data_IF_348057342824
#
_entry.id   IF_348057342824
#
_cell.length_a   1.000
_cell.length_b   1.000
_cell.length_c   1.000
_cell.angle_alpha   90.00
_cell.angle_beta   90.00
_cell.angle_gamma   90.00
#
_symmetry.space_group_name_H-M   'P 1'
#
loop_
_entity.id
_entity.type
_entity.pdbx_description
1 polymer ?
#
# COMPACT_ATOMS: atom_id res chain seq x y z
N UNK A 1 -16.61 -15.66 -19.42
CA UNK A 1 -15.43 -14.72 -20.04
C UNK A 1 -16.12 -13.77 -21.22
N UNK A 2 -17.18 -13.04 -21.10
CA UNK A 2 -17.57 -12.33 -22.70
C UNK A 2 -17.36 -10.89 -22.33
N UNK A 3 -16.63 -9.95 -21.88
CA UNK A 3 -16.51 -8.71 -21.27
C UNK A 3 -15.50 -8.28 -21.42
N UNK A 4 -13.90 -9.14 -21.74
CA UNK A 4 -12.56 -8.39 -22.14
C UNK A 4 -12.68 -7.28 -23.47
N UNK A 5 -13.30 -7.82 -24.42
CA UNK A 5 -13.27 -6.93 -25.55
C UNK A 5 -13.62 -5.39 -25.12
N UNK A 6 -14.72 -5.28 -24.48
CA UNK A 6 -14.98 -3.77 -24.08
C UNK A 6 -14.10 -2.97 -23.66
N UNK A 7 -13.69 -3.82 -22.25
CA UNK A 7 -12.55 -2.73 -21.34
C UNK A 7 -11.44 -2.34 -22.32
N UNK A 8 -10.75 -2.88 -23.54
CA UNK A 8 -9.89 -2.04 -24.07
C UNK A 8 -10.51 -1.17 -25.00
N UNK A 9 -11.69 -1.50 -25.12
CA UNK A 9 -12.69 -0.44 -26.14
C UNK A 9 -12.72 1.10 -24.75
N UNK A 10 -13.00 1.01 -23.57
CA UNK A 10 -13.10 2.02 -22.46
C UNK A 10 -11.98 2.41 -22.57
N UNK A 11 -11.25 1.86 -22.14
CA UNK A 11 -9.21 2.53 -21.79
C UNK A 11 -9.21 3.62 -23.01
N UNK A 12 -9.36 2.53 -24.61
CA UNK A 12 -8.81 3.47 -25.60
C UNK A 12 -9.59 4.21 -25.79
N UNK A 13 -10.92 4.80 -25.27
CA UNK A 13 -11.48 5.84 -25.59
C UNK A 13 -10.79 6.57 -24.74
N UNK A 14 -11.14 6.68 -22.72
CA UNK A 14 -10.27 7.41 -22.23
C UNK A 14 -8.93 8.07 -22.79
N UNK A 15 -7.92 7.29 -22.86
CA UNK A 15 -6.88 7.40 -23.69
C UNK A 15 -6.65 8.16 -24.54
N UNK A 16 -7.90 8.30 -25.62
CA UNK A 16 -7.66 9.42 -27.01
C UNK A 16 -8.35 10.54 -26.84
N UNK A 17 -9.22 10.68 -24.92
CA UNK A 17 -9.39 12.15 -24.63
C UNK A 17 -8.66 12.57 -23.92
N UNK A 18 -7.10 12.51 -23.61
CA UNK A 18 -6.20 12.49 -22.64
C UNK A 18 -7.03 13.13 -21.30
N UNK A 19 -8.02 11.85 -21.00
CA UNK A 19 -8.13 11.91 -19.62
C UNK A 19 -7.14 11.60 -18.54
N UNK A 20 -7.52 13.16 -17.60
CA UNK A 20 -6.39 12.97 -16.30
C UNK A 20 -6.21 12.16 -15.29
N UNK A 21 -7.31 12.09 -15.30
CA UNK A 21 -8.06 10.90 -13.99
C UNK A 21 -8.67 9.65 -14.24
N UNK A 22 -7.54 8.53 -14.17
CA UNK A 22 -8.25 7.24 -14.78
C UNK A 22 -8.19 6.22 -13.56
N UNK A 23 -9.70 5.69 -12.94
CA UNK A 23 -9.75 4.79 -12.42
C UNK A 23 -10.27 3.72 -12.44
N UNK A 24 -9.64 2.32 -12.61
CA UNK A 24 -9.52 0.74 -13.13
C UNK A 24 -9.98 0.21 -12.22
N UNK A 25 -11.12 -0.69 -11.96
CA UNK A 25 -11.53 -1.32 -11.10
C UNK A 25 -11.89 -3.14 -11.27
N UNK A 26 -10.90 -3.69 -11.37
CA UNK A 26 -10.71 -5.29 -11.91
C UNK A 26 -10.86 -6.43 -10.40
N UNK A 27 -11.16 -5.36 -9.43
CA UNK A 27 -11.69 -6.72 -8.07
C UNK A 27 -12.74 -8.14 -8.33
N UNK A 28 -13.64 -7.55 -9.49
CA UNK A 28 -14.23 -8.81 -9.71
C UNK A 28 -13.85 -9.81 -10.87
N UNK A 29 -13.11 -9.25 -11.66
CA UNK A 29 -12.25 -9.98 -12.77
C UNK A 29 -11.26 -11.22 -12.48
N UNK A 30 -11.41 -12.29 -12.06
CA UNK A 30 -10.82 -13.37 -11.52
C UNK A 30 -9.80 -13.73 -12.66
N UNK A 31 -10.15 -13.68 -13.99
CA UNK A 31 -9.09 -14.04 -14.85
C UNK A 31 -8.31 -13.59 -15.41
N UNK A 32 -7.91 -12.65 -15.01
CA UNK A 32 -6.35 -11.95 -14.71
C UNK A 32 -6.26 -11.12 -16.34
N UNK A 33 -6.80 -10.07 -16.42
CA UNK A 33 -6.84 -9.19 -17.13
C UNK A 33 -5.62 -8.33 -17.25
N UNK A 34 -4.48 -8.58 -18.63
CA UNK A 34 -3.42 -7.95 -19.13
C UNK A 34 -4.14 -6.53 -19.37
N UNK A 35 -4.01 -5.25 -19.26
CA UNK A 35 -3.88 -4.28 -19.39
C UNK A 35 -3.24 -3.76 -20.94
N UNK A 36 -3.75 -3.03 -22.06
CA UNK A 36 -3.18 -3.12 -22.85
C UNK A 36 -1.68 -2.03 -23.32
N UNK A 37 -0.94 -2.42 -24.18
CA UNK A 37 0.50 -1.99 -24.06
C UNK A 37 0.33 -0.18 -24.38
N UNK A 38 -0.70 0.23 -25.04
CA UNK A 38 -0.79 1.67 -25.52
C UNK A 38 -0.85 2.41 -24.42
N UNK A 39 -1.29 1.13 -22.67
CA UNK A 39 -2.17 2.33 -21.47
C UNK A 39 -0.34 2.77 -20.86
N UNK A 40 0.76 1.45 -21.12
CA UNK A 40 1.80 1.98 -20.57
C UNK A 40 2.41 3.22 -20.99
N UNK A 41 2.21 3.40 -22.61
CA UNK A 41 2.75 4.49 -23.29
C UNK A 41 2.36 6.03 -23.03
N UNK A 42 1.43 6.05 -21.78
CA UNK A 42 0.82 7.50 -21.89
C UNK A 42 1.14 8.80 -21.02
N UNK A 43 1.09 9.34 -21.52
CA UNK A 43 1.73 11.44 -20.84
C UNK A 43 0.94 12.06 -20.54
N UNK A 44 -0.66 11.77 -19.85
CA UNK A 44 -1.74 13.05 -19.79
C UNK A 44 -2.39 12.80 -18.74
N UNK A 45 -1.66 11.25 -17.68
CA UNK A 45 -2.32 10.99 -16.74
C UNK A 45 -2.00 11.58 -15.55
N UNK A 46 -2.86 12.88 -14.92
CA UNK A 46 -1.67 13.04 -13.70
C UNK A 46 -2.18 12.11 -12.33
N UNK A 47 -3.73 11.79 -12.24
CA UNK A 47 -3.83 10.63 -11.18
C UNK A 47 -4.70 9.45 -11.98
N UNK A 48 -3.88 8.22 -11.15
CA UNK A 48 -4.12 7.11 -11.75
C UNK A 48 -4.04 6.15 -10.59
N UNK A 49 -5.45 5.21 -10.61
CA UNK A 49 -6.12 3.93 -9.46
C UNK A 49 -6.14 3.37 -10.82
N UNK A 50 -5.71 2.07 -9.86
CA UNK A 50 -5.75 0.59 -10.45
C UNK A 50 -5.83 -0.37 -9.37
N UNK A 51 -6.97 -1.18 -9.00
CA UNK A 51 -7.90 -2.28 -8.18
C UNK A 51 -7.41 -3.79 -9.27
N UNK A 52 -7.25 -4.13 -8.22
CA UNK A 52 -7.44 -5.68 -8.93
C UNK A 52 -6.94 -6.62 -8.39
N UNK A 53 -7.26 -8.08 -8.75
CA UNK A 53 -7.08 -9.12 -7.82
C UNK A 53 -6.05 -10.29 -9.27
N UNK A 54 -4.74 -10.92 -9.05
CA UNK A 54 -3.98 -11.37 -10.10
C UNK A 54 -3.32 -10.34 -11.16
N UNK A 55 -3.87 -9.11 -11.28
CA UNK A 55 -3.14 -8.41 -12.30
C UNK A 55 -1.94 -7.93 -12.31
N UNK A 56 -1.06 -8.21 -12.93
CA UNK A 56 0.37 -7.86 -13.05
C UNK A 56 0.40 -6.21 -13.45
N UNK A 57 0.50 -5.16 -12.69
CA UNK A 57 0.32 -3.92 -12.85
C UNK A 57 1.30 -3.24 -13.78
N UNK A 58 2.65 -3.82 -14.57
CA UNK A 58 3.27 -3.41 -15.92
C UNK A 58 4.14 -4.57 -16.08
N UNK A 59 4.24 -5.45 -17.34
CA UNK A 59 4.56 -6.65 -18.06
C UNK A 59 5.90 -6.07 -17.95
N UNK A 60 6.90 -6.96 -17.75
CA UNK A 60 8.29 -6.84 -17.77
C UNK A 60 8.98 -6.05 -18.85
N UNK A 61 8.14 -6.65 -20.05
CA UNK A 61 8.59 -6.00 -21.41
C UNK A 61 8.28 -4.75 -21.68
N UNK A 62 7.14 -3.93 -20.88
CA UNK A 62 6.38 -2.54 -21.02
C UNK A 62 7.45 -1.76 -20.83
N UNK A 63 7.97 -0.35 -21.45
CA UNK A 63 8.14 0.61 -21.29
C UNK A 63 6.91 1.56 -20.66
N UNK A 64 7.22 2.35 -19.51
CA UNK A 64 5.73 2.67 -19.26
C UNK A 64 6.91 4.24 -18.73
N UNK A 65 5.84 5.12 -19.75
CA UNK A 65 6.17 6.37 -19.87
C UNK A 65 4.87 7.47 -19.28
N UNK A 66 4.64 7.27 -18.23
CA UNK A 66 3.89 7.78 -16.99
C UNK A 66 4.33 9.11 -16.79
N UNK A 67 5.07 10.27 -16.96
CA UNK A 67 6.26 11.05 -16.74
C UNK A 67 5.32 12.53 -16.15
N UNK A 68 3.77 12.43 -16.52
CA UNK A 68 3.22 13.56 -16.20
C UNK A 68 2.58 12.95 -14.53
N UNK A 69 2.40 11.70 -14.22
CA UNK A 69 2.09 11.17 -13.22
C UNK A 69 2.49 11.66 -11.64
N UNK A 70 1.34 12.40 -11.29
CA UNK A 70 1.48 12.88 -9.81
C UNK A 70 0.75 12.65 -8.68
N UNK A 71 -0.32 11.35 -8.79
CA UNK A 71 -0.87 10.62 -7.71
C UNK A 71 -0.83 9.39 -8.29
N UNK A 72 -0.78 8.62 -7.44
CA UNK A 72 -0.91 7.17 -8.00
C UNK A 72 -1.56 6.01 -6.48
N UNK A 73 -2.53 5.21 -7.17
CA UNK A 73 -3.28 4.32 -5.89
C UNK A 73 -3.20 3.26 -6.77
N UNK A 74 -2.48 2.20 -6.17
CA UNK A 74 -2.81 0.80 -6.41
C UNK A 74 -2.91 -0.25 -5.04
N UNK A 75 -4.17 -0.67 -5.11
CA UNK A 75 -4.49 -1.73 -4.06
C UNK A 75 -5.39 -2.99 -4.57
N UNK A 76 -4.91 -4.11 -3.69
CA UNK A 76 -5.42 -5.28 -3.93
C UNK A 76 -4.90 -6.27 -5.08
N UNK A 77 -3.72 -6.61 -5.23
CA UNK A 77 -2.51 -6.88 -6.05
C UNK A 77 -2.45 -8.18 -5.17
N UNK A 78 -2.01 -9.47 -6.34
CA UNK A 78 -2.31 -11.08 -5.45
C UNK A 78 -0.69 -10.99 -5.61
N UNK A 79 -0.41 -12.15 -4.41
CA UNK A 79 0.78 -11.76 -4.21
C UNK A 79 1.50 -13.54 -4.95
N UNK A 80 0.60 -14.19 -5.31
CA UNK A 80 0.92 -15.25 -6.37
C UNK A 80 1.87 -15.17 -6.95
N UNK A 81 2.24 -13.87 -7.48
CA UNK A 81 3.70 -13.82 -8.70
C UNK A 81 4.69 -13.40 -7.64
N UNK A 82 4.75 -13.78 -6.34
CA UNK A 82 5.69 -13.02 -5.56
C UNK A 82 7.18 -13.48 -6.14
N UNK A 83 7.76 -14.94 -6.94
CA UNK A 83 8.70 -15.23 -7.42
C UNK A 83 8.94 -14.28 -8.39
N UNK A 84 8.78 -13.74 -9.56
CA UNK A 84 8.58 -13.34 -10.90
C UNK A 84 8.70 -11.52 -10.34
N UNK A 85 8.02 -11.27 -9.47
CA UNK A 85 8.02 -9.93 -8.69
C UNK A 85 9.21 -9.71 -8.34
N UNK A 86 10.21 -9.93 -7.84
CA UNK A 86 11.75 -9.42 -7.22
C UNK A 86 12.55 -8.89 -8.53
N UNK A 87 12.52 -9.81 -9.67
CA UNK A 87 12.94 -9.40 -11.18
C UNK A 87 12.32 -7.96 -11.28
N UNK A 88 11.04 -7.55 -10.94
CA UNK A 88 10.25 -6.58 -11.43
C UNK A 88 10.10 -5.73 -10.52
N UNK A 89 10.88 -5.64 -9.48
CA UNK A 89 10.72 -4.51 -8.26
C UNK A 89 11.52 -3.18 -8.80
N UNK A 90 12.39 -3.36 -9.20
CA UNK A 90 13.13 -2.23 -9.88
C UNK A 90 12.46 -1.18 -11.00
N UNK A 91 11.86 -2.05 -11.85
CA UNK A 91 10.95 -1.38 -12.92
C UNK A 91 9.44 -0.14 -12.55
N UNK A 92 9.22 -1.23 -11.32
CA UNK A 92 7.95 -0.58 -10.68
C UNK A 92 7.96 0.24 -9.94
N UNK A 93 9.41 0.38 -8.98
CA UNK A 93 9.68 1.43 -8.25
C UNK A 93 9.94 2.85 -8.83
N UNK A 94 10.74 2.57 -9.80
CA UNK A 94 11.28 3.78 -10.88
C UNK A 94 10.07 4.49 -11.63
N UNK A 95 8.77 3.93 -11.54
CA UNK A 95 7.68 4.68 -11.68
C UNK A 95 6.71 5.20 -10.54
N UNK A 96 7.15 4.83 -9.28
CA UNK A 96 6.74 5.41 -8.02
C UNK A 96 7.71 6.49 -8.03
N UNK A 97 8.76 7.20 -8.61
CA UNK A 97 9.45 8.06 -8.23
C UNK A 97 9.44 9.33 -8.52
N UNK A 98 8.25 9.50 -9.43
CA UNK A 98 8.12 11.07 -10.11
C UNK A 98 6.23 10.95 -9.14
N UNK A 99 5.58 9.95 -8.07
CA UNK A 99 4.59 10.76 -7.80
C UNK A 99 4.57 11.15 -6.41
N UNK A 100 3.95 12.46 -6.47
CA UNK A 100 3.61 13.19 -5.35
C UNK A 100 2.49 12.92 -3.91
N UNK A 101 1.45 12.28 -4.58
CA UNK A 101 1.35 11.56 -3.51
C UNK A 101 0.85 9.67 -4.18
N UNK A 102 0.80 9.16 -3.61
CA UNK A 102 1.00 7.29 -3.27
C UNK A 102 -0.09 6.91 -2.30
N UNK A 103 -0.86 5.95 -2.73
CA UNK A 103 -1.84 4.97 -2.22
C UNK A 103 -1.37 3.47 -2.33
N UNK A 104 -1.10 3.05 -1.63
CA UNK A 104 -0.89 1.50 -1.33
C UNK A 104 -1.55 0.55 -0.65
N UNK A 105 -1.71 -0.32 -0.71
CA UNK A 105 -2.44 -1.45 -0.63
C UNK A 105 -1.56 -2.60 -0.02
N UNK A 106 -2.38 -3.18 1.38
CA UNK A 106 -1.66 -4.01 2.38
C UNK A 106 -0.62 -5.00 1.03
N UNK A 107 -0.98 -5.80 0.31
CA UNK A 107 -0.44 -6.63 -0.59
C UNK A 107 1.29 -6.15 -1.17
N UNK A 108 1.19 -4.95 -1.53
CA UNK A 108 1.94 -3.80 -2.08
C UNK A 108 3.17 -3.91 -1.28
N UNK A 109 2.96 -3.22 0.52
CA UNK A 109 3.08 -3.01 1.15
C UNK A 109 4.23 -4.44 2.07
N UNK A 110 3.34 -5.53 2.02
CA UNK A 110 4.47 -6.58 2.37
C UNK A 110 5.44 -7.28 1.11
N UNK A 111 5.11 -6.90 0.35
CA UNK A 111 6.07 -7.04 -0.89
C UNK A 111 7.38 -6.11 -1.06
N UNK A 112 6.97 -4.44 -0.38
CA UNK A 112 8.11 -4.00 0.23
C UNK A 112 9.10 -4.11 1.46
N UNK A 113 8.20 -5.08 2.49
CA UNK A 113 8.47 -5.84 3.18
C UNK A 113 9.48 -6.45 3.41
N UNK A 114 9.25 -7.62 2.29
CA UNK A 114 10.33 -8.70 1.47
C UNK A 114 11.65 -8.05 1.03
N UNK A 115 11.14 -7.29 0.44
CA UNK A 115 12.76 -6.60 -0.82
C UNK A 115 13.29 -5.69 0.86
N UNK A 116 12.81 -5.34 1.61
CA UNK A 116 13.42 -4.62 2.65
C UNK A 116 14.80 -5.89 3.73
N UNK A 117 13.68 -6.62 3.72
CA UNK A 117 14.57 -7.67 4.45
C UNK A 117 15.26 -8.67 3.47
N UNK A 118 15.40 -8.05 1.89
CA UNK A 118 16.02 -8.87 1.13
C UNK A 118 17.35 -8.16 0.92
N UNK A 119 17.49 -6.61 1.34
CA UNK A 119 18.23 -5.56 1.04
C UNK A 119 18.23 -5.39 -0.12
N UNK A 120 17.46 -5.62 -0.88
CA UNK A 120 16.99 -4.77 -2.17
C UNK A 120 17.17 -3.43 -2.02
N UNK A 121 17.74 -2.56 -3.35
CA UNK A 121 18.23 -1.21 -3.29
C UNK A 121 16.37 -0.68 -3.25
N UNK A 122 16.55 0.76 -2.78
CA UNK A 122 15.16 1.22 -2.93
C UNK A 122 15.38 2.90 -3.51
N UNK A 123 14.67 3.50 -4.21
CA UNK A 123 14.78 4.44 -4.83
C UNK A 123 14.20 5.58 -4.08
N UNK A 124 14.76 7.09 -3.64
CA UNK A 124 14.20 8.11 -3.08
C UNK A 124 13.37 8.23 -4.02
N UNK A 125 12.13 8.98 -2.98
CA UNK A 125 10.96 9.32 -3.70
C UNK A 125 10.52 10.43 -3.50
N UNK A 126 9.78 11.34 -4.24
CA UNK A 126 9.66 12.64 -4.23
C UNK A 126 8.01 12.36 -3.33
N UNK A 127 7.53 11.64 -2.57
CA UNK A 127 6.15 11.52 -2.36
C UNK A 127 6.10 12.19 -1.13
N UNK A 128 5.18 13.34 -1.24
CA UNK A 128 4.27 14.42 0.29
C UNK A 128 3.11 13.82 0.82
N UNK A 129 2.78 12.58 -0.05
CA UNK A 129 1.09 12.24 0.39
C UNK A 129 1.59 11.04 0.64
N UNK A 130 1.55 10.51 1.55
CA UNK A 130 1.59 7.95 1.81
C UNK A 130 0.10 8.35 2.19
N UNK A 131 -0.57 7.65 1.37
CA UNK A 131 -1.98 6.73 2.46
C UNK A 131 -1.67 5.01 2.24
N UNK A 132 -1.34 4.34 3.29
CA UNK A 132 -1.10 3.03 3.61
C UNK A 132 -2.48 2.31 3.86
N UNK A 133 -3.58 1.50 3.10
CA UNK A 133 -4.06 1.08 2.67
C UNK A 133 -4.14 -0.45 3.46
N UNK A 134 -4.03 -0.30 4.63
CA UNK A 134 -3.09 -1.80 5.18
C UNK A 134 -4.31 -1.92 6.88
N UNK A 135 -3.98 -3.32 7.54
CA UNK A 135 -4.34 -3.61 8.55
C UNK A 135 -2.92 -3.51 9.37
N UNK A 136 -2.99 -3.29 10.49
CA UNK A 136 -0.90 -3.24 11.64
C UNK A 136 -0.62 -3.92 11.81
N UNK A 137 -0.03 -4.77 11.16
CA UNK A 137 0.78 -5.91 11.37
C UNK A 137 2.38 -5.90 11.20
N UNK A 138 3.02 -7.39 12.18
CA UNK A 138 4.52 -6.96 12.15
C UNK A 138 5.06 -7.52 10.59
N UNK A 139 3.96 -7.93 9.79
CA UNK A 139 3.94 -8.01 7.66
C UNK A 139 4.17 -7.22 7.53
N UNK A 140 3.79 -5.85 7.46
CA UNK A 140 3.94 -4.73 6.94
C UNK A 140 4.83 -3.35 7.24
N UNK A 141 5.15 -3.51 8.18
CA UNK A 141 6.21 -3.04 9.52
C UNK A 141 7.33 -2.63 8.99
N UNK A 142 8.32 -3.68 8.20
CA UNK A 142 9.60 -3.45 7.31
C UNK A 142 9.40 -2.78 6.06
N UNK A 143 8.11 -2.88 5.64
CA UNK A 143 7.44 -2.01 4.38
C UNK A 143 7.47 -0.60 4.66
N UNK A 144 6.78 -0.48 5.37
CA UNK A 144 6.50 1.02 5.81
C UNK A 144 7.46 1.66 6.53
N UNK A 145 8.83 1.27 7.33
CA UNK A 145 9.80 1.90 7.46
C UNK A 145 10.71 2.43 6.03
N UNK A 146 10.73 1.35 5.60
CA UNK A 146 11.21 1.64 4.13
C UNK A 146 10.75 2.82 3.63
N UNK A 147 9.23 2.67 3.09
CA UNK A 147 8.69 4.02 2.22
C UNK A 147 9.15 5.10 3.21
N UNK A 148 9.02 5.17 4.69
CA UNK A 148 9.75 6.32 5.45
C UNK A 148 11.23 7.24 5.31
N UNK A 149 11.98 6.05 5.58
CA UNK A 149 13.78 6.52 5.06
C UNK A 149 13.79 6.91 4.07
N UNK A 150 12.93 6.45 2.51
CA UNK A 150 13.23 6.68 1.38
C UNK A 150 12.41 8.17 0.80
N UNK A 151 11.34 8.66 1.81
CA UNK A 151 10.66 10.50 1.53
C UNK A 151 10.72 11.02 2.07
N UNK A 152 12.17 11.91 1.81
CA UNK A 152 12.55 12.62 2.84
C UNK A 152 11.60 14.30 2.62
N UNK A 153 11.04 14.08 1.70
CA UNK A 153 10.03 14.82 1.70
C UNK A 153 8.61 14.82 2.00
N UNK A 154 7.97 13.83 2.46
CA UNK A 154 6.84 13.55 3.24
C UNK A 154 6.78 14.40 4.25
N UNK A 155 5.11 14.83 4.01
CA UNK A 155 4.68 16.11 4.55
C UNK A 155 3.29 15.43 4.98
N UNK A 156 2.51 14.48 4.99
CA UNK A 156 1.63 13.40 5.34
C UNK A 156 1.43 12.07 5.10
N UNK A 157 1.36 11.56 6.41
CA UNK A 157 1.12 9.89 6.43
C UNK A 157 0.25 9.48 6.89
N UNK A 158 -1.02 8.85 6.20
CA UNK A 158 -1.90 7.96 6.53
C UNK A 158 -1.74 6.21 6.66
N UNK A 159 -1.82 5.83 8.30
CA UNK A 159 -1.95 4.57 7.64
C UNK A 159 -3.43 3.62 8.28
N UNK A 160 -4.07 3.14 7.73
CA UNK A 160 -5.02 2.30 8.30
C UNK A 160 -5.94 1.75 6.91
N UNK A 161 -6.46 0.60 6.99
CA UNK A 161 -7.05 0.07 5.96
C UNK A 161 -8.21 -1.03 6.50
N UNK A 162 -9.01 -1.12 5.62
CA UNK A 162 -10.52 -2.45 6.61
C UNK A 162 -9.93 -3.61 5.63
N UNK A 163 -9.48 -4.89 6.16
CA UNK A 163 -9.51 -5.50 5.05
C UNK A 163 -10.89 -6.23 5.07
N UNK A 164 -11.21 -5.83 4.20
CA UNK A 164 -12.15 -6.81 3.49
C UNK A 164 -11.93 -8.14 2.66
N UNK A 165 -10.58 -8.51 2.71
CA UNK A 165 -10.59 -9.97 2.20
C UNK A 165 -9.42 -10.42 2.49
N UNK A 166 -9.52 -11.90 2.87
CA UNK A 166 -8.45 -13.09 3.73
C UNK A 166 -7.16 -12.66 3.05
N UNK A 167 -5.84 -12.35 3.18
CA UNK A 167 -4.70 -12.41 3.34
C UNK A 167 -4.17 -13.94 2.69
N UNK A 168 -3.67 -14.43 1.61
CA UNK A 168 -2.99 -15.38 1.83
C UNK A 168 -1.63 -15.66 1.99
N UNK A 169 -1.36 -16.61 2.92
CA UNK A 169 -0.35 -16.61 3.97
C UNK A 169 0.74 -16.13 2.65
N UNK A 170 1.95 -15.90 3.27
CA UNK A 170 3.25 -14.92 2.83
C UNK A 170 3.95 -16.79 3.32
N UNK A 171 3.13 -17.64 3.04
CA UNK A 171 5.17 -19.01 3.75
C UNK A 171 6.24 -18.87 3.74
N UNK A 172 6.31 -17.59 2.86
CA UNK A 172 7.94 -17.53 2.55
C UNK A 172 8.28 -16.05 4.08
N UNK A 173 7.38 -15.35 3.91
CA UNK A 173 7.66 -14.51 5.09
C UNK A 173 7.55 -14.86 6.58
N UNK A 174 6.71 -15.72 6.78
CA UNK A 174 6.37 -16.68 7.94
C UNK A 174 7.70 -17.68 8.29
N UNK A 175 8.38 -18.28 7.16
CA UNK A 175 9.34 -19.00 7.49
C UNK A 175 11.13 -18.21 7.77
N UNK A 176 11.03 -16.98 7.06
CA UNK A 176 12.29 -16.36 6.52
C UNK A 176 11.91 -15.14 8.58
N UNK A 177 11.07 -15.21 8.81
CA UNK A 177 10.74 -14.35 10.24
C UNK A 177 11.07 -15.11 11.18
N UNK A 178 10.86 -16.39 11.07
CA UNK A 178 11.03 -17.30 11.87
C UNK A 178 13.04 -17.25 12.00
N UNK A 179 13.38 -17.46 10.54
CA UNK A 179 14.98 -17.86 10.59
C UNK A 179 15.57 -16.33 11.79
N UNK A 180 14.65 -15.10 11.54
CA UNK A 180 15.09 -14.09 11.60
C UNK A 180 15.19 -13.75 13.86
N UNK A 181 14.69 -15.05 14.50
CA UNK A 181 14.32 -15.17 15.66
C UNK A 181 12.83 -14.59 16.03
N UNK A 182 12.20 -13.72 15.32
CA UNK A 182 10.99 -13.29 15.04
C UNK A 182 10.12 -14.48 15.30
N UNK A 183 9.36 -14.55 16.52
CA UNK A 183 8.15 -15.14 17.25
C UNK A 183 7.36 -15.09 15.82
N UNK A 184 6.82 -15.84 14.99
CA UNK A 184 6.25 -16.36 14.30
C UNK A 184 4.94 -17.18 14.84
N UNK A 185 4.20 -16.32 15.75
CA UNK A 185 3.12 -17.37 16.37
C UNK A 185 2.45 -17.78 15.19
N UNK A 186 1.88 -19.38 15.45
CA UNK A 186 1.07 -20.00 14.62
C UNK A 186 -0.31 -19.43 14.08
N UNK A 187 0.04 -18.20 13.18
CA UNK A 187 -1.49 -18.31 12.50
C UNK A 187 -2.30 -19.10 12.10
N UNK A 188 -3.21 -19.82 13.10
CA UNK A 188 -4.73 -19.99 11.86
C UNK A 188 -5.19 -19.46 11.04
N UNK A 189 -5.42 -19.39 9.61
CA UNK A 189 -5.78 -18.67 8.96
C UNK A 189 -7.49 -18.56 8.80
N UNK A 190 -8.01 -19.55 9.51
CA UNK A 190 -9.32 -19.89 9.67
C UNK A 190 -9.93 -19.52 11.00
N UNK A 191 -10.44 -18.47 10.35
CA UNK A 191 -11.85 -17.42 11.00
C UNK A 191 -12.03 -15.96 10.73
N UNK A 192 -12.97 -15.76 11.27
CA UNK A 192 -13.45 -14.37 11.04
C UNK A 192 -12.92 -13.42 11.59
N UNK A 193 -12.02 -13.63 12.82
CA UNK A 193 -10.59 -13.07 13.77
C UNK A 193 -9.36 -13.76 13.67
N UNK A 194 -8.91 -12.52 12.93
CA UNK A 194 -7.38 -12.77 12.85
C UNK A 194 -6.63 -12.32 13.92
N UNK A 195 -6.17 -12.92 14.40
CA UNK A 195 -5.82 -13.04 16.24
C UNK A 195 -4.45 -11.69 16.18
N UNK A 196 -4.23 -10.93 14.91
CA UNK A 196 -2.79 -10.40 15.15
C UNK A 196 -3.01 -8.74 15.27
N UNK A 197 -4.49 -8.67 15.70
CA UNK A 197 -4.56 -6.88 15.32
C UNK A 197 -3.82 -6.86 17.17
N UNK A 198 -2.77 -6.93 17.24
CA UNK A 198 -2.37 -6.49 18.76
C UNK A 198 -1.66 -5.32 19.05
N UNK A 199 -1.97 -4.64 19.69
CA UNK A 199 -1.57 -3.12 20.61
C UNK A 199 0.01 -3.00 20.48
N UNK A 200 0.80 -4.39 20.49
CA UNK A 200 2.52 -4.62 20.35
C UNK A 200 2.49 -4.34 18.75
N UNK A 201 2.11 -4.48 17.79
CA UNK A 201 2.12 -4.33 16.68
C UNK A 201 2.05 -2.66 16.37
N UNK A 202 1.45 -2.07 17.02
CA UNK A 202 0.60 -0.47 17.06
C UNK A 202 1.58 0.56 17.55
N UNK A 203 2.25 -0.51 18.78
CA UNK A 203 3.07 0.49 19.43
C UNK A 203 4.53 0.18 18.79
N UNK A 204 5.22 -0.81 18.25
CA UNK A 204 6.15 -0.56 16.76
C UNK A 204 5.89 -0.02 16.19
N UNK A 205 5.22 0.23 15.86
CA UNK A 205 4.63 0.92 14.43
C UNK A 205 4.70 2.32 14.62
N UNK A 206 3.96 2.77 15.74
CA UNK A 206 4.18 4.48 16.30
C UNK A 206 5.58 4.72 16.65
N UNK A 207 6.76 3.86 17.48
CA UNK A 207 8.16 3.66 17.99
C UNK A 207 9.17 4.17 16.61
N UNK A 208 8.53 3.26 15.25
CA UNK A 208 9.32 3.55 13.93
C UNK A 208 8.76 4.80 13.34
N UNK A 209 8.14 5.48 13.48
CA UNK A 209 7.57 6.48 13.20
C UNK A 209 8.48 7.55 13.78
N UNK A 210 8.25 7.51 14.88
CA UNK A 210 9.22 8.68 16.20
C UNK A 210 10.53 8.56 15.57
N UNK A 211 11.29 7.64 15.30
CA UNK A 211 12.23 7.20 14.64
C UNK A 211 12.59 7.36 13.19
N UNK A 212 11.93 7.40 12.28
CA UNK A 212 11.92 7.19 10.66
C UNK A 212 10.61 8.73 10.01
N UNK A 213 10.49 9.61 10.79
CA UNK A 213 10.07 10.29 10.48
C UNK A 213 10.97 11.58 10.07
N UNK A 214 10.39 12.33 9.18
CA UNK A 214 11.24 13.67 8.30
C UNK A 214 10.90 14.60 9.40
N UNK A 215 11.60 15.75 8.93
CA UNK A 215 10.99 17.26 9.60
C UNK A 215 10.37 17.71 8.68
N UNK A 216 9.64 17.52 7.62
CA UNK A 216 8.76 18.01 7.07
C UNK A 216 7.30 17.65 6.77
N UNK A 217 7.01 16.17 8.20
CA UNK A 217 5.98 15.24 8.54
C UNK A 217 5.52 16.18 9.65
N UNK A 218 4.37 16.78 9.16
CA UNK A 218 3.10 17.59 9.57
C UNK A 218 2.05 16.57 10.58
N UNK A 219 2.08 15.44 9.66
CA UNK A 219 0.55 14.96 10.08
C UNK A 219 0.51 13.60 9.72
N UNK A 220 0.49 12.52 10.74
CA UNK A 220 0.27 11.11 11.02
C UNK A 220 -1.35 10.75 10.95
N UNK A 221 -1.78 10.07 10.56
CA UNK A 221 -3.09 9.51 11.05
C UNK A 221 -3.11 8.21 10.61
N UNK A 222 -3.58 7.80 12.14
CA UNK A 222 -3.38 6.27 12.38
C UNK A 222 -5.18 5.63 12.42
N UNK A 223 -5.34 4.98 11.21
CA UNK A 223 -6.84 4.45 11.55
C UNK A 223 -7.04 3.09 12.16
N UNK A 224 -6.84 2.73 13.18
CA UNK A 224 -7.57 1.82 14.27
C UNK A 224 -9.12 1.26 14.31
N UNK A 225 -8.50 -0.21 13.41
CA UNK A 225 -10.18 -1.02 13.22
C UNK A 225 -10.51 -1.39 15.24
N UNK A 226 -12.12 -1.85 14.93
CA UNK A 226 -12.08 -1.63 16.53
C UNK A 226 -11.59 -2.47 17.34
N UNK A 227 -10.65 -3.86 16.40
CA UNK A 227 -10.05 -5.30 17.76
C UNK A 227 -8.82 -4.19 18.30
N UNK A 228 -8.19 -3.21 17.83
CA UNK A 228 -7.21 -1.85 18.58
C UNK A 228 -8.00 -1.51 19.68
N UNK A 229 -9.05 -1.32 19.38
CA UNK A 229 -9.84 -0.70 20.98
C UNK A 229 -10.24 -1.78 22.16
N UNK A 230 -9.75 -2.75 21.83
CA UNK A 230 -9.53 -3.61 23.30
C UNK A 230 -8.69 -3.34 24.35
N UNK A 231 -7.90 -2.24 23.70
CA UNK A 231 -6.87 -1.98 24.66
C UNK A 231 -6.90 -0.57 24.77
N UNK A 232 -6.01 -0.56 25.77
CA UNK A 232 -6.22 0.93 26.79
C UNK A 232 -5.57 1.52 25.92
N UNK A 233 -5.83 2.88 25.52
CA UNK A 233 -5.35 3.45 24.75
C UNK A 233 -4.26 4.45 25.63
N UNK A 234 -4.01 4.29 26.92
CA UNK A 234 -2.94 5.20 27.56
C UNK A 234 -1.56 4.83 27.32
N UNK A 235 -1.39 3.43 26.77
CA UNK A 235 0.03 2.79 26.53
C UNK A 235 0.69 3.46 25.45
N UNK A 236 -0.16 3.71 24.54
CA UNK A 236 -0.05 4.40 23.11
C UNK A 236 0.51 5.97 23.32
N UNK A 237 -0.03 6.86 24.58
CA UNK A 237 -0.11 7.89 24.84
C UNK A 237 1.50 8.12 25.41
N UNK A 238 1.71 7.37 26.14
CA UNK A 238 3.10 7.12 27.23
C UNK A 238 4.19 7.37 25.80
N UNK A 239 3.70 6.87 24.89
CA UNK A 239 5.09 6.57 23.49
C UNK A 239 5.32 7.97 23.10
N UNK A 240 3.91 8.56 22.35
CA UNK A 240 3.45 9.79 21.86
C UNK A 240 4.22 10.94 22.58
N UNK A 241 4.42 10.99 23.60
CA UNK A 241 4.32 12.51 24.32
C UNK A 241 5.75 13.16 23.85
N UNK A 242 6.76 12.49 23.56
CA UNK A 242 8.29 12.58 23.38
C UNK A 242 8.50 13.97 22.00
N UNK A 243 7.17 13.93 21.34
CA UNK A 243 7.97 14.89 19.81
C UNK A 243 6.44 15.89 19.84
N UNK A 244 7.43 17.23 19.82
CA UNK A 244 6.46 18.25 19.67
C UNK A 244 5.86 18.72 18.40
N UNK A 245 6.34 18.38 17.02
CA UNK A 245 6.37 18.45 15.87
C UNK A 245 5.56 18.11 14.87
N UNK A 246 5.21 16.86 15.29
CA UNK A 246 4.14 15.93 14.56
C UNK A 246 3.09 16.51 14.91
N UNK A 247 1.96 16.18 14.13
CA UNK A 247 0.59 16.16 14.86
C UNK A 247 0.13 14.43 14.62
N UNK A 248 -0.34 13.68 15.65
CA UNK A 248 -0.41 12.01 15.50
C UNK A 248 -2.03 12.23 15.95
N UNK A 249 -2.57 11.89 14.91
CA UNK A 249 -4.11 11.61 14.83
C UNK A 249 -4.46 9.93 15.19
N UNK A 250 -5.31 9.37 15.94
CA UNK A 250 -5.56 8.13 16.21
C UNK A 250 -6.98 8.68 15.74
N UNK A 251 -7.46 7.48 15.23
CA UNK A 251 -9.01 7.13 14.68
C UNK A 251 -9.43 6.41 14.66
N UNK A 252 -10.42 5.71 15.89
CA UNK A 252 -11.23 4.43 15.43
C UNK A 252 -12.03 4.67 14.57
N UNK A 253 -12.41 3.23 14.29
CA UNK A 253 -13.55 3.49 13.08
C UNK A 253 -14.70 2.39 13.82
N UNK A 254 -15.79 2.97 14.61
CA UNK A 254 -17.04 2.52 15.26
C UNK A 254 -17.62 2.08 14.03
N UNK A 255 -18.14 2.98 13.15
CA UNK A 255 -18.90 2.21 12.00
C UNK A 255 -18.60 2.71 10.37
N UNK A 256 -19.28 1.69 9.63
CA UNK A 256 -19.28 1.63 8.14
C UNK A 256 -19.18 2.60 7.57
N UNK A 257 -18.42 3.91 7.16
CA UNK A 257 -17.75 4.74 6.22
C UNK A 257 -18.65 4.52 5.13
N UNK A 258 -19.77 5.08 4.27
CA UNK A 258 -19.99 5.06 3.07
C UNK A 258 -19.13 5.38 2.26
N UNK A 259 -19.30 4.46 1.32
CA UNK A 259 -18.19 5.13 -0.11
C UNK A 259 -17.78 6.68 -0.26
N UNK A 260 -16.68 6.97 0.03
CA UNK A 260 -16.76 8.46 -0.44
C UNK A 260 -16.88 8.31 -2.33
N UNK A 261 -17.70 9.17 -2.51
CA UNK A 261 -17.72 9.61 -4.23
C UNK A 261 -16.72 10.54 -4.36
N UNK A 262 -16.69 9.76 -5.71
CA UNK A 262 -15.45 10.45 -6.45
C UNK A 262 -14.82 12.16 -6.11
N UNK A 263 -15.19 12.57 -5.78
CA UNK A 263 -15.73 14.58 -5.70
C UNK A 263 -14.31 14.65 -4.45
N UNK A 264 -14.37 13.38 -3.93
CA UNK A 264 -13.44 13.51 -1.96
C UNK A 264 -12.13 13.55 -2.21
N UNK A 265 -11.40 13.71 -3.43
CA UNK A 265 -9.75 12.73 -3.60
C UNK A 265 -8.77 14.43 -4.60
#
# INVERSE_FOLDING_TARGET
>A
MKNIPYMDTWIKFAMSHNVENLSLNFLHYYGGYKLPDFFYNSYHHSKLKLSGYNHMIVPPECTVSWTSLRNLSLTYFALSLMNPWLRFYPVMLDKLKNAEKLKLGSNFIQILSLAEIRGVPFPVLKVKALTLDTKISHYVIPGIQRLLQNSPDLEKLTVGGRARFRMPPVEFLDKYLKLQGFNVNKCSWNEEHCVDAKLEHVASLVELLLINCTEKLDKIVLLLDERYLKFKTEDLTATLSHNSNVTIVLISSTKQAKPKTSEDW
#
